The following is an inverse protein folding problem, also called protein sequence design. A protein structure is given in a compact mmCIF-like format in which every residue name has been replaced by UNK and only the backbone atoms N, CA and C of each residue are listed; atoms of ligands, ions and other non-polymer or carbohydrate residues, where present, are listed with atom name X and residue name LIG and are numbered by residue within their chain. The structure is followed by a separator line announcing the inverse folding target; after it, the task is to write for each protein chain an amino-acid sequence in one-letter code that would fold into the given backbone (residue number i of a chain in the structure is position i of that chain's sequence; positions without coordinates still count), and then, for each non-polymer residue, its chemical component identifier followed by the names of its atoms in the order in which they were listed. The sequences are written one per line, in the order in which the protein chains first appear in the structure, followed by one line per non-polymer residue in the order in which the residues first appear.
data_IF_396505347808
#
_entry.id   IF_396505347808
#
_cell.length_a   1.000
_cell.length_b   1.000
_cell.length_c   1.000
_cell.angle_alpha   90.00
_cell.angle_beta   90.00
_cell.angle_gamma   90.00
#
_symmetry.space_group_name_H-M   'P 1'
#
loop_
_entity.id
_entity.type
_entity.pdbx_description
1 polymer ?
#
# COMPACT_ATOMS: atom_id res chain seq x y z
N UNK A 1 7.15 -26.54 9.68
CA UNK A 1 6.41 -25.88 8.51
C UNK A 1 6.16 -24.45 9.20
N UNK A 2 5.60 -23.09 8.60
CA UNK A 2 5.40 -22.18 9.75
C UNK A 2 4.33 -22.13 10.06
N UNK A 3 4.16 -21.65 11.36
CA UNK A 3 2.32 -21.78 11.86
C UNK A 3 2.34 -20.11 11.81
N UNK A 4 0.91 -19.98 11.59
CA UNK A 4 0.22 -18.73 11.42
C UNK A 4 -0.51 -18.39 12.54
N UNK A 5 -0.88 -17.72 13.07
CA UNK A 5 -1.88 -16.89 14.31
C UNK A 5 -2.91 -15.64 13.65
N UNK A 6 -3.93 -16.01 13.08
CA UNK A 6 -4.43 -15.05 12.28
C UNK A 6 -5.67 -14.50 13.47
N UNK A 7 -5.75 -12.94 13.22
CA UNK A 7 -6.57 -12.30 14.07
C UNK A 7 -6.95 -11.12 12.91
N UNK A 8 -8.33 -11.07 12.82
CA UNK A 8 -8.98 -9.65 12.33
C UNK A 8 -9.86 -8.51 13.26
N UNK A 9 -9.52 -7.42 13.03
CA UNK A 9 -8.97 -6.34 13.97
C UNK A 9 -10.48 -5.18 13.39
N UNK A 10 -10.79 -4.31 14.53
CA UNK A 10 -11.61 -3.25 14.25
C UNK A 10 -11.09 -2.50 12.64
N UNK A 11 -12.36 -2.12 11.93
CA UNK A 11 -12.26 -1.21 10.90
C UNK A 11 -11.19 -2.13 9.78
N UNK A 12 -11.61 -3.14 9.94
CA UNK A 12 -10.99 -4.43 8.94
C UNK A 12 -9.09 -4.62 8.76
N UNK A 13 -8.72 -4.15 9.81
CA UNK A 13 -7.22 -4.06 10.26
C UNK A 13 -7.14 -5.77 10.51
N UNK A 14 -5.72 -6.20 10.06
CA UNK A 14 -5.47 -7.38 10.00
C UNK A 14 -3.78 -7.83 10.51
N UNK A 15 -4.23 -8.44 11.68
CA UNK A 15 -2.95 -8.82 12.09
C UNK A 15 -2.55 -10.46 12.10
N UNK A 16 -1.24 -10.90 11.75
CA UNK A 16 -0.99 -12.45 11.46
C UNK A 16 0.31 -12.51 11.96
N UNK A 17 0.44 -13.22 13.11
CA UNK A 17 1.76 -14.01 13.71
C UNK A 17 2.41 -15.58 12.97
N UNK A 18 3.52 -15.21 12.74
CA UNK A 18 3.92 -16.17 12.16
C UNK A 18 4.88 -16.80 13.54
N UNK A 19 4.90 -17.76 13.50
CA UNK A 19 5.78 -18.58 14.59
C UNK A 19 6.87 -19.52 13.38
N UNK A 20 8.00 -19.19 13.08
CA UNK A 20 8.79 -20.10 11.77
C UNK A 20 9.91 -20.82 12.81
N UNK A 21 10.24 -22.04 12.94
CA UNK A 21 10.59 -23.05 13.45
C UNK A 21 11.99 -22.78 13.13
N UNK A 22 13.16 -23.04 14.21
CA UNK A 22 14.73 -23.04 14.53
C UNK A 22 15.00 -23.49 12.86
N UNK A 23 14.97 -25.02 12.31
CA UNK A 23 15.21 -25.73 11.50
C UNK A 23 15.38 -25.18 10.27
N UNK A 24 13.97 -24.57 9.98
CA UNK A 24 13.60 -23.80 8.40
C UNK A 24 14.15 -22.42 8.61
N UNK A 25 14.62 -21.95 9.83
CA UNK A 25 15.53 -20.66 9.54
C UNK A 25 17.18 -21.69 9.14
N UNK A 26 17.69 -22.08 9.56
CA UNK A 26 18.76 -22.71 9.62
C UNK A 26 19.08 -23.10 8.19
N UNK A 27 17.77 -23.80 7.34
CA UNK A 27 18.38 -24.36 5.82
C UNK A 27 18.04 -23.08 5.23
N UNK A 28 17.24 -22.04 5.18
CA UNK A 28 16.90 -20.70 4.67
C UNK A 28 18.15 -19.90 4.69
N UNK A 29 18.65 -20.26 5.86
CA UNK A 29 20.16 -19.61 6.03
C UNK A 29 21.18 -19.62 4.97
N UNK A 30 21.84 -20.95 4.96
CA UNK A 30 22.62 -21.81 4.17
C UNK A 30 22.35 -21.07 2.52
N UNK A 31 20.77 -21.05 1.60
CA UNK A 31 20.67 -20.46 0.76
C UNK A 31 21.07 -19.35 0.57
N UNK A 32 20.28 -18.67 1.63
CA UNK A 32 20.97 -17.02 1.80
C UNK A 32 22.27 -16.62 1.79
N UNK A 33 23.15 -17.51 2.55
CA UNK A 33 24.43 -17.15 2.50
C UNK A 33 25.31 -17.99 1.45
N UNK A 34 24.66 -18.37 0.72
CA UNK A 34 25.31 -19.05 -0.73
C UNK A 34 24.67 -17.87 -1.66
N UNK A 35 24.02 -17.12 -1.58
CA UNK A 35 23.46 -16.64 -3.00
C UNK A 35 24.70 -15.01 -2.40
N UNK A 36 24.37 -14.78 -1.45
CA UNK A 36 25.16 -13.06 -1.10
C UNK A 36 26.35 -13.38 -1.48
N UNK A 37 26.94 -14.93 -0.75
CA UNK A 37 28.21 -15.18 -1.46
C UNK A 37 28.79 -14.34 -3.30
N UNK A 38 27.84 -14.85 -3.77
CA UNK A 38 27.94 -14.61 -4.87
C UNK A 38 28.42 -13.03 -5.73
N UNK A 39 28.07 -11.82 -4.70
CA UNK A 39 28.48 -10.65 -4.86
C UNK A 39 28.85 -10.15 -3.92
N UNK A 40 29.37 -11.10 -2.68
CA UNK A 40 30.28 -9.76 -1.45
C UNK A 40 31.78 -10.55 -2.36
N UNK A 41 32.28 -9.65 -2.22
CA UNK A 41 33.89 -9.48 -2.47
C UNK A 41 34.37 -9.81 -0.90
N UNK A 42 35.89 -10.61 -0.89
CA UNK A 42 36.67 -10.75 0.55
C UNK A 42 37.46 -10.30 0.14
N UNK A 43 38.67 -9.73 1.17
CA UNK A 43 40.20 -9.61 0.79
C UNK A 43 40.34 -11.23 0.81
N UNK A 44 41.84 -11.19 -0.71
CA UNK A 44 42.29 -12.60 -1.01
C UNK A 44 41.26 -13.69 -1.86
N UNK A 45 39.70 -13.10 -1.57
CA UNK A 45 39.18 -14.50 -2.41
C UNK A 45 38.34 -13.34 -4.05
N UNK A 46 38.33 -13.85 -4.75
CA UNK A 46 37.55 -13.81 -6.24
C UNK A 46 36.26 -13.70 -5.93
N UNK A 47 35.38 -12.78 -6.01
CA UNK A 47 34.19 -12.49 -6.09
C UNK A 47 33.42 -13.73 -6.36
N UNK A 48 32.09 -14.67 -5.48
CA UNK A 48 31.90 -15.64 -5.51
C UNK A 48 32.91 -16.70 -5.13
N UNK A 49 33.85 -17.30 -5.08
CA UNK A 49 35.04 -17.87 -4.67
C UNK A 49 34.70 -17.84 -3.06
N UNK A 50 34.54 -16.89 -2.45
CA UNK A 50 34.67 -16.87 -0.63
C UNK A 50 34.23 -18.39 0.17
N UNK A 51 34.70 -18.88 0.74
CA UNK A 51 34.08 -20.12 1.89
C UNK A 51 32.57 -19.50 2.39
N UNK A 52 31.58 -20.32 1.97
CA UNK A 52 30.79 -19.72 3.00
C UNK A 52 30.54 -19.39 4.31
N UNK A 53 31.71 -20.23 5.48
CA UNK A 53 31.61 -19.73 6.54
C UNK A 53 32.43 -18.34 7.15
N UNK A 54 33.17 -17.93 5.86
CA UNK A 54 33.99 -16.72 5.98
C UNK A 54 33.16 -15.32 5.38
N UNK A 55 32.58 -15.80 4.25
CA UNK A 55 31.35 -15.10 3.84
C UNK A 55 29.87 -14.79 5.50
N UNK A 56 29.29 -15.64 5.79
CA UNK A 56 28.57 -15.53 6.91
C UNK A 56 28.98 -14.98 8.11
N UNK A 57 30.75 -14.72 8.36
CA UNK A 57 31.44 -13.85 9.43
C UNK A 57 31.38 -12.76 8.79
N UNK A 58 31.09 -12.34 7.55
CA UNK A 58 31.47 -11.13 6.62
C UNK A 58 30.22 -9.94 7.16
N UNK A 59 29.45 -10.68 6.97
CA UNK A 59 27.93 -10.39 7.25
C UNK A 59 27.23 -9.72 8.41
N UNK A 60 26.32 -8.56 8.33
CA UNK A 60 25.85 -8.29 10.10
C UNK A 60 24.91 -9.28 9.96
N UNK A 61 24.84 -9.53 11.32
CA UNK A 61 23.49 -10.73 11.70
C UNK A 61 21.81 -10.31 11.26
N UNK A 62 22.03 -8.38 11.71
CA UNK A 62 20.46 -8.08 11.23
C UNK A 62 20.51 -8.27 9.51
N UNK A 63 21.31 -7.93 8.84
CA UNK A 63 20.91 -8.10 7.43
C UNK A 63 20.73 -9.48 6.75
N UNK A 64 22.04 -10.99 7.31
CA UNK A 64 21.64 -11.95 7.05
C UNK A 64 20.24 -12.26 7.33
N UNK A 65 19.67 -11.86 8.87
CA UNK A 65 18.08 -12.02 9.00
C UNK A 65 16.69 -11.12 8.53
N UNK A 66 17.32 -10.31 7.89
CA UNK A 66 16.40 -9.34 6.75
C UNK A 66 16.16 -10.60 5.86
N UNK A 67 17.26 -10.97 5.19
CA UNK A 67 17.19 -11.59 3.82
C UNK A 67 16.28 -13.06 4.51
N UNK A 68 16.54 -13.72 5.13
CA UNK A 68 15.98 -15.03 5.70
C UNK A 68 14.25 -14.77 5.75
N UNK A 69 14.31 -13.63 6.15
CA UNK A 69 12.64 -13.13 6.63
C UNK A 69 12.28 -12.98 5.14
N UNK A 70 12.79 -12.07 4.10
CA UNK A 70 12.43 -11.70 2.73
C UNK A 70 12.16 -12.73 1.88
N UNK A 71 12.63 -14.10 1.83
CA UNK A 71 12.24 -15.17 1.26
C UNK A 71 11.23 -16.19 2.20
N UNK A 72 10.91 -16.46 3.78
CA UNK A 72 10.16 -16.79 4.13
C UNK A 72 8.78 -16.27 4.25
N UNK A 73 8.96 -14.69 4.59
CA UNK A 73 7.35 -14.36 5.15
C UNK A 73 6.78 -14.25 3.35
N UNK A 74 7.07 -13.78 3.04
CA UNK A 74 6.03 -13.63 1.03
C UNK A 74 5.20 -15.37 0.93
N UNK A 75 5.87 -15.99 1.00
CA UNK A 75 5.42 -17.14 0.91
C UNK A 75 4.54 -17.76 2.22
N UNK A 76 5.28 -17.16 3.38
CA UNK A 76 3.77 -17.93 4.43
C UNK A 76 2.50 -16.79 4.50
N UNK A 77 2.66 -15.49 3.68
CA UNK A 77 1.96 -14.27 3.72
C UNK A 77 0.53 -14.47 2.75
N UNK A 78 1.30 -15.21 1.69
CA UNK A 78 0.60 -15.42 0.21
C UNK A 78 -0.42 -16.89 0.61
N UNK A 79 0.00 -17.74 1.72
CA UNK A 79 -0.31 -19.05 2.10
C UNK A 79 -2.07 -18.33 2.79
N UNK A 80 -1.41 -17.79 3.92
CA UNK A 80 -2.40 -17.12 4.87
C UNK A 80 -3.31 -16.65 4.38
N UNK A 81 -3.32 -15.75 2.99
CA UNK A 81 -4.26 -14.92 2.58
C UNK A 81 -5.18 -16.10 1.80
N UNK A 82 -4.70 -16.91 0.92
CA UNK A 82 -5.44 -18.18 0.28
C UNK A 82 -6.69 -18.75 1.67
N UNK A 83 -5.87 -18.90 2.75
CA UNK A 83 -6.23 -19.87 3.85
C UNK A 83 -7.47 -19.31 4.57
N UNK A 84 -7.18 -17.94 4.64
CA UNK A 84 -8.19 -17.12 5.36
C UNK A 84 -9.17 -15.94 4.47
N UNK A 85 -8.55 -16.34 3.29
CA UNK A 85 -9.84 -15.36 2.19
C UNK A 85 -9.91 -14.41 2.20
N UNK A 86 -8.63 -13.34 2.64
CA UNK A 86 -9.21 -12.03 3.10
C UNK A 86 -8.61 -11.10 1.84
N UNK A 87 -8.53 -9.99 1.41
CA UNK A 87 -7.81 -9.45 0.39
C UNK A 87 -6.91 -8.22 0.93
N UNK A 88 -5.92 -8.59 0.91
CA UNK A 88 -5.50 -7.19 1.43
C UNK A 88 -5.25 -5.88 0.58
N UNK A 89 -5.79 -4.87 1.17
CA UNK A 89 -5.37 -3.36 0.63
C UNK A 89 -4.14 -2.94 1.02
N UNK A 90 -3.04 -3.42 1.70
CA UNK A 90 -1.90 -2.80 1.61
C UNK A 90 -0.84 -4.20 1.73
N UNK A 91 0.69 -4.05 1.18
CA UNK A 91 1.64 -4.76 1.60
C UNK A 91 1.51 -5.05 3.34
N UNK A 92 1.82 -6.11 3.47
CA UNK A 92 2.31 -6.12 5.44
C UNK A 92 3.09 -5.34 5.20
N UNK A 93 3.17 -4.77 6.69
CA UNK A 93 4.29 -4.21 7.85
C UNK A 93 4.48 -5.48 8.47
N UNK A 94 6.17 -6.20 8.24
CA UNK A 94 6.44 -7.27 9.13
C UNK A 94 7.29 -6.20 10.52
N UNK A 95 6.92 -7.10 11.88
CA UNK A 95 7.45 -6.45 13.06
C UNK A 95 8.02 -7.52 14.04
N UNK A 96 9.43 -7.75 13.84
CA UNK A 96 10.22 -8.78 14.35
C UNK A 96 9.79 -8.82 16.23
N UNK A 97 8.44 -9.56 17.21
CA UNK A 97 8.45 -9.92 17.88
C UNK A 97 9.66 -10.64 18.74
N UNK A 98 9.94 -12.07 18.28
CA UNK A 98 11.62 -12.30 18.81
C UNK A 98 11.97 -13.28 17.87
N UNK A 99 13.08 -12.54 17.70
CA UNK A 99 14.35 -13.24 17.05
C UNK A 99 15.58 -13.79 17.80
N UNK A 100 15.98 -14.82 17.99
CA UNK A 100 16.92 -15.24 18.57
C UNK A 100 18.12 -16.37 17.56
N UNK A 101 19.17 -16.61 18.07
CA UNK A 101 20.22 -17.74 17.60
C UNK A 101 19.53 -18.87 17.74
N UNK A 102 19.35 -20.01 17.16
CA UNK A 102 18.80 -21.03 17.18
C UNK A 102 17.60 -20.87 17.97
N UNK A 103 16.69 -20.48 17.83
CA UNK A 103 14.87 -20.42 18.40
C UNK A 103 14.25 -19.93 17.33
N UNK A 104 13.10 -20.58 17.72
CA UNK A 104 11.97 -20.35 16.86
C UNK A 104 11.79 -18.77 16.88
N UNK A 105 11.75 -17.75 15.83
CA UNK A 105 11.72 -16.55 15.36
C UNK A 105 9.47 -16.19 15.43
N UNK A 106 9.35 -15.38 16.07
CA UNK A 106 8.16 -14.98 16.24
C UNK A 106 7.87 -13.55 15.06
N UNK A 107 7.12 -13.20 13.64
CA UNK A 107 7.18 -12.66 13.34
C UNK A 107 5.54 -11.76 13.16
N UNK A 108 5.00 -10.95 13.64
CA UNK A 108 4.16 -10.01 13.53
C UNK A 108 3.56 -9.14 11.57
N UNK A 109 3.18 -9.53 11.16
CA UNK A 109 2.59 -9.10 9.85
C UNK A 109 1.53 -7.99 10.66
N UNK A 110 1.48 -6.79 9.76
CA UNK A 110 0.36 -6.18 10.06
C UNK A 110 -0.09 -5.59 8.69
N UNK A 111 -1.42 -5.70 8.10
CA UNK A 111 -1.98 -5.17 7.00
C UNK A 111 -3.69 -4.87 7.63
N UNK A 112 -4.23 -4.28 6.29
CA UNK A 112 -6.08 -4.10 6.54
C UNK A 112 -6.46 -4.54 5.38
N UNK A 113 -8.01 -5.09 5.19
CA UNK A 113 -8.77 -5.05 3.98
C UNK A 113 -9.06 -3.56 4.04
N UNK A 114 -9.59 -3.46 2.62
CA UNK A 114 -10.90 -2.25 1.83
C UNK A 114 -11.79 -2.75 2.86
N UNK A 115 -12.12 -1.25 3.40
CA UNK A 115 -13.59 -1.23 4.57
C UNK A 115 -14.87 -1.43 3.35
N UNK A 116 -15.26 -2.33 3.61
CA UNK A 116 -16.46 -2.63 2.49
C UNK A 116 -17.73 -1.51 2.87
N UNK A 117 -17.94 -0.96 1.80
CA UNK A 117 -19.19 0.50 1.58
C UNK A 117 -20.71 0.01 1.57
N UNK A 118 -20.64 0.67 2.65
CA UNK A 118 -22.78 -0.09 2.69
C UNK A 118 -23.21 1.79 1.90
N UNK A 119 -23.45 1.39 0.74
CA UNK A 119 -24.52 2.47 -0.06
C UNK A 119 -25.97 2.63 0.64
N UNK A 120 -25.60 2.73 1.69
CA UNK A 120 -27.49 3.08 2.25
C UNK A 120 -28.03 4.12 1.77
N UNK A 121 -29.27 4.88 2.37
CA UNK A 121 -30.29 5.95 1.65
C UNK A 121 -29.29 7.37 1.35
N UNK A 122 -27.93 7.30 1.06
CA UNK A 122 -27.51 8.15 0.34
C UNK A 122 -27.88 9.23 -0.23
N UNK A 123 -28.18 8.64 -1.62
CA UNK A 123 -29.71 9.60 -2.42
C UNK A 123 -30.70 9.93 -1.76
N UNK A 124 -31.14 10.07 -0.72
CA UNK A 124 -31.69 10.24 0.03
C UNK A 124 -31.52 11.68 1.10
N UNK A 125 -30.05 11.73 1.04
CA UNK A 125 -29.72 12.54 1.90
C UNK A 125 -28.66 13.40 1.88
N UNK A 126 -28.71 13.04 0.10
CA UNK A 126 -27.84 13.87 -0.44
C UNK A 126 -28.35 15.23 -1.24
N UNK A 127 -28.20 16.81 -0.95
CA UNK A 127 -28.69 18.13 -0.98
C UNK A 127 -28.71 19.09 -1.47
N UNK A 128 -26.68 18.36 -2.07
CA UNK A 128 -26.21 19.12 -3.09
C UNK A 128 -26.35 19.05 -4.71
N UNK A 129 -26.25 20.01 -5.42
CA UNK A 129 -26.26 20.52 -6.68
C UNK A 129 -25.13 20.52 -7.64
N UNK A 130 -23.70 20.34 -7.04
CA UNK A 130 -22.29 21.09 -7.35
C UNK A 130 -21.89 19.50 -6.94
N UNK A 131 -20.59 19.22 -8.09
CA UNK A 131 -19.97 18.22 -8.02
C UNK A 131 -19.02 18.28 -6.56
N UNK A 132 -18.32 19.64 -6.60
CA UNK A 132 -17.43 20.02 -5.32
C UNK A 132 -18.28 20.03 -3.73
N UNK A 133 -19.57 19.85 -3.94
CA UNK A 133 -20.44 19.83 -2.59
C UNK A 133 -20.59 18.41 -2.47
N UNK A 134 -20.76 17.65 -3.26
CA UNK A 134 -20.91 15.99 -3.52
C UNK A 134 -19.13 15.79 -2.90
N UNK A 135 -18.33 16.18 -3.26
CA UNK A 135 -17.21 15.57 -2.92
C UNK A 135 -16.88 15.67 -1.13
N UNK A 136 -17.07 16.88 -0.47
CA UNK A 136 -17.44 16.98 0.64
C UNK A 136 -18.62 16.91 1.67
N UNK A 137 -19.73 16.33 0.75
CA UNK A 137 -20.87 15.57 1.73
C UNK A 137 -20.88 14.11 1.64
N UNK A 138 -20.22 13.58 0.80
CA UNK A 138 -20.40 12.27 0.90
C UNK A 138 -19.96 11.38 1.88
N UNK A 139 -18.05 11.83 2.07
CA UNK A 139 -17.62 11.13 3.39
C UNK A 139 -18.38 11.03 4.84
N UNK A 140 -19.05 12.12 4.74
CA UNK A 140 -19.95 12.85 5.41
C UNK A 140 -21.27 12.11 5.67
N UNK A 141 -22.03 11.50 4.65
CA UNK A 141 -23.30 11.05 4.99
C UNK A 141 -22.70 9.25 4.79
N UNK A 142 -21.73 8.73 4.48
CA UNK A 142 -21.70 7.68 4.34
C UNK A 142 -20.82 6.91 5.81
N UNK A 143 -21.15 6.79 7.03
CA UNK A 143 -20.41 6.15 8.07
C UNK A 143 -19.28 5.39 7.46
N UNK A 144 -17.80 5.36 7.33
CA UNK A 144 -17.04 4.60 6.70
C UNK A 144 -15.83 4.01 7.65
N UNK A 145 -15.96 3.21 8.10
CA UNK A 145 -14.71 2.62 9.47
C UNK A 145 -13.41 2.94 8.29
N UNK A 146 -12.65 3.52 8.34
CA UNK A 146 -11.21 3.46 7.55
C UNK A 146 -10.47 3.33 8.97
N UNK A 147 -9.45 2.11 8.02
CA UNK A 147 -8.03 1.64 9.15
C UNK A 147 -7.25 2.24 8.97
N UNK A 148 -6.87 3.05 9.76
CA UNK A 148 -5.46 4.07 10.09
C UNK A 148 -4.12 3.73 9.08
N UNK A 149 -3.90 2.26 9.13
CA UNK A 149 -3.19 1.53 8.76
C UNK A 149 -3.37 2.08 7.41
N UNK A 150 -4.49 2.18 6.47
CA UNK A 150 -4.80 2.65 4.85
C UNK A 150 -4.32 4.17 5.09
N UNK A 151 -4.67 4.83 5.62
CA UNK A 151 -4.53 6.08 5.55
C UNK A 151 -3.00 6.19 6.08
N UNK A 152 -2.57 6.03 6.76
CA UNK A 152 -1.51 6.34 7.08
C UNK A 152 -0.40 5.85 5.65
N UNK A 153 -0.41 4.98 5.07
CA UNK A 153 -0.08 4.24 3.87
C UNK A 153 -0.40 5.50 2.33
N UNK A 154 -1.41 6.15 2.30
CA UNK A 154 -2.09 6.72 1.42
C UNK A 154 -1.07 8.33 1.82
N UNK A 155 -0.90 8.71 3.16
CA UNK A 155 -0.33 10.06 4.31
C UNK A 155 1.48 9.58 3.10
N UNK A 156 1.68 8.50 3.40
CA UNK A 156 3.06 8.75 3.15
C UNK A 156 3.16 8.55 1.75
N UNK A 157 2.39 8.04 0.81
CA UNK A 157 2.58 8.11 -0.72
C UNK A 157 2.17 9.68 -1.09
N UNK A 158 1.39 10.31 -0.41
CA UNK A 158 1.17 11.77 -0.33
C UNK A 158 2.63 12.66 -0.29
N UNK A 159 3.06 12.41 0.52
CA UNK A 159 4.65 12.94 1.75
C UNK A 159 5.48 12.64 0.29
N UNK A 160 5.69 11.20 -0.19
CA UNK A 160 6.94 10.73 -0.78
C UNK A 160 6.72 11.70 -2.30
N UNK A 161 5.47 12.23 -3.07
CA UNK A 161 5.13 12.85 -4.12
C UNK A 161 5.57 14.02 -3.69
N UNK A 162 5.36 14.49 -2.98
CA UNK A 162 5.78 16.12 -2.30
C UNK A 162 7.28 16.57 -2.14
N UNK A 163 8.13 15.24 -1.93
CA UNK A 163 9.45 15.76 -1.73
C UNK A 163 9.72 15.72 -3.11
N UNK A 164 9.53 14.38 -3.97
CA UNK A 164 9.93 14.27 -5.67
C UNK A 164 9.60 15.70 -6.18
N UNK A 165 8.30 16.37 -5.98
CA UNK A 165 8.07 17.47 -6.11
C UNK A 165 9.26 18.62 -5.98
N UNK A 166 9.51 18.49 -4.89
CA UNK A 166 10.01 20.29 -4.07
C UNK A 166 11.71 19.33 -4.47
N UNK A 167 12.13 18.52 -4.53
CA UNK A 167 13.56 17.90 -4.79
C UNK A 167 13.21 18.33 -6.69
N UNK A 168 12.68 18.30 -7.58
CA UNK A 168 12.60 18.93 -8.52
C UNK A 168 12.79 19.81 -9.04
N UNK A 169 11.91 20.66 -7.84
CA UNK A 169 12.38 22.59 -8.18
C UNK A 169 13.65 23.07 -7.58
N UNK A 170 14.44 22.01 -7.19
CA UNK A 170 15.61 22.19 -6.42
C UNK A 170 15.20 22.81 -5.05
N UNK A 171 14.61 22.28 -4.86
CA UNK A 171 13.92 23.32 -3.01
C UNK A 171 14.12 21.94 -1.92
N UNK A 172 14.72 22.43 -0.75
CA UNK A 172 14.17 21.84 0.56
C UNK A 172 13.41 21.61 1.14
N UNK A 173 12.99 20.33 1.36
CA UNK A 173 11.77 20.33 1.98
C UNK A 173 11.67 21.13 3.28
N UNK A 174 12.50 20.94 4.41
CA UNK A 174 12.95 22.34 6.05
C UNK A 174 12.32 23.60 4.95
N UNK A 175 13.38 24.29 3.72
CA UNK A 175 13.04 25.32 3.30
C UNK A 175 12.01 25.66 3.23
N UNK A 176 10.89 24.60 2.33
CA UNK A 176 9.24 24.69 1.72
C UNK A 176 8.28 24.85 2.78
N UNK A 177 8.74 23.91 4.05
CA UNK A 177 8.16 24.26 5.46
C UNK A 177 8.01 25.14 5.66
N UNK A 178 9.20 26.35 5.83
CA UNK A 178 9.75 27.12 6.45
C UNK A 178 8.90 28.58 5.42
N UNK A 179 8.46 28.48 4.05
CA UNK A 179 8.38 29.61 3.19
C UNK A 179 6.31 29.16 3.58
N UNK A 180 6.09 28.26 3.74
CA UNK A 180 4.62 27.73 4.41
C UNK A 180 4.23 28.21 5.70
N UNK A 181 5.01 28.38 6.65
CA UNK A 181 5.01 28.05 8.00
C UNK A 181 4.43 26.93 8.46
N UNK A 182 4.69 25.71 7.80
CA UNK A 182 3.89 24.65 8.60
C UNK A 182 5.64 23.98 8.91
N UNK A 183 4.82 22.90 10.16
CA UNK A 183 5.95 21.69 10.42
C UNK A 183 5.58 20.59 9.69
N UNK A 184 6.59 19.41 10.03
CA UNK A 184 6.26 18.48 9.48
C UNK A 184 5.11 17.58 10.02
N UNK A 185 4.76 18.33 11.33
CA UNK A 185 3.52 17.40 12.33
C UNK A 185 2.07 17.57 11.79
N UNK A 186 2.37 19.15 11.67
CA UNK A 186 0.62 20.01 11.08
C UNK A 186 0.60 19.05 9.74
N UNK A 187 1.63 19.42 8.97
CA UNK A 187 1.37 18.59 7.33
C UNK A 187 1.19 17.14 7.25
N UNK A 188 1.58 16.24 8.09
CA UNK A 188 1.30 15.40 8.17
C UNK A 188 -0.15 15.15 9.13
N UNK A 189 -0.54 15.52 9.91
CA UNK A 189 -2.61 15.65 10.38
C UNK A 189 -3.06 16.50 9.29
N UNK A 190 -2.62 16.93 8.39
CA UNK A 190 -3.53 17.83 7.31
C UNK A 190 -4.01 17.03 6.46
N UNK A 191 -2.45 15.92 5.82
CA UNK A 191 -2.77 14.85 5.04
C UNK A 191 -3.40 14.12 5.30
N UNK A 192 -3.71 13.38 6.82
CA UNK A 192 -4.13 12.54 7.27
C UNK A 192 -5.63 12.72 7.05
N UNK A 193 -6.20 13.96 7.73
CA UNK A 193 -7.05 14.36 7.29
C UNK A 193 -7.99 13.82 5.46
N UNK A 194 -7.02 14.82 5.24
CA UNK A 194 -7.59 14.83 3.91
C UNK A 194 -6.92 13.24 2.85
N UNK A 195 -6.18 12.71 3.05
CA UNK A 195 -6.37 11.16 3.08
C UNK A 195 -7.89 10.73 3.50
N UNK A 196 -7.96 10.18 4.58
CA UNK A 196 -9.23 9.78 4.71
C UNK A 196 -10.64 9.99 4.66
N UNK A 197 -11.24 11.52 4.13
CA UNK A 197 -12.02 12.05 2.77
C UNK A 197 -11.64 11.56 2.15
N UNK A 198 -10.68 11.63 1.46
CA UNK A 198 -10.56 10.99 -0.73
C UNK A 198 -10.32 9.88 -0.39
N UNK A 199 -9.75 8.46 0.38
CA UNK A 199 -9.96 7.50 0.08
C UNK A 199 -11.19 6.64 0.58
N UNK A 200 -12.34 7.42 1.43
CA UNK A 200 -13.63 7.50 1.78
C UNK A 200 -14.41 7.76 0.22
N UNK A 201 -14.07 8.33 -0.41
CA UNK A 201 -14.78 9.39 -1.83
C UNK A 201 -14.36 8.47 -2.50
N UNK A 202 -12.96 8.08 -2.85
CA UNK A 202 -12.60 6.79 -3.64
C UNK A 202 -13.70 6.01 -3.75
N UNK A 203 -13.68 5.20 -2.74
CA UNK A 203 -14.37 4.36 -2.08
C UNK A 203 -15.55 3.87 -2.06
N UNK A 204 -15.73 5.34 -1.99
CA UNK A 204 -17.64 5.33 -1.80
C UNK A 204 -17.76 5.32 -3.57
N UNK A 205 -17.23 6.34 -4.18
CA UNK A 205 -17.83 6.42 -5.97
C UNK A 205 -17.05 5.28 -6.88
N UNK A 206 -16.47 4.78 -6.62
CA UNK A 206 -16.45 3.19 -6.67
C UNK A 206 -17.11 2.14 -6.43
N UNK A 207 -18.23 1.77 -5.41
CA UNK A 207 -19.15 1.42 -4.72
C UNK A 207 -20.14 1.55 -5.72
N UNK A 208 -20.09 2.80 -5.92
CA UNK A 208 -21.63 3.78 -7.17
C UNK A 208 -21.37 3.39 -8.09
N UNK A 209 -19.87 2.93 -8.75
CA UNK A 209 -20.08 2.81 -10.14
C UNK A 209 -20.74 1.60 -10.20
N UNK A 210 -19.75 0.61 -9.82
CA UNK A 210 -20.21 -0.92 -9.39
C UNK A 210 -21.76 -0.97 -9.27
N UNK A 211 -22.88 -0.54 -8.58
CA UNK A 211 -24.08 -0.98 -8.25
C UNK A 211 -24.78 -0.17 -9.20
N UNK A 212 -23.88 1.04 -10.15
CA UNK A 212 -24.93 1.68 -11.22
C UNK A 212 -24.21 0.87 -12.84
N UNK A 213 -23.80 -0.29 -12.63
CA UNK A 213 -23.17 -0.90 -13.31
C UNK A 213 -22.53 0.10 -14.61
N UNK A 214 -21.86 1.25 -14.40
CA UNK A 214 -21.18 1.98 -14.81
C UNK A 214 -19.65 1.26 -15.92
N UNK A 215 -20.39 0.89 -16.77
CA UNK A 215 -19.62 0.33 -17.57
C UNK A 215 -18.26 1.57 -18.72
N UNK A 216 -16.70 1.69 -18.54
CA UNK A 216 -16.37 2.31 -18.70
C UNK A 216 -15.47 2.11 -20.51
N UNK A 217 -16.32 2.29 -21.51
CA UNK A 217 -15.03 1.55 -22.92
C UNK A 217 -14.21 2.37 -22.75
N UNK A 218 -13.03 1.31 -23.87
CA UNK A 218 -11.91 1.91 -24.39
C UNK A 218 -11.82 3.20 -25.06
N UNK A 219 -13.06 3.68 -25.46
CA UNK A 219 -13.20 4.91 -26.75
C UNK A 219 -13.12 6.35 -25.62
N UNK A 220 -13.67 5.70 -24.63
CA UNK A 220 -13.74 7.10 -23.58
C UNK A 220 -12.71 7.27 -22.98
N UNK A 221 -11.96 5.88 -22.62
CA UNK A 221 -10.85 6.46 -22.11
C UNK A 221 -9.70 7.15 -23.11
N UNK A 222 -9.87 6.70 -24.44
CA UNK A 222 -8.94 7.47 -25.11
C UNK A 222 -9.68 8.85 -25.11
N UNK A 223 -10.82 9.29 -25.30
CA UNK A 223 -11.08 10.57 -25.37
C UNK A 223 -10.64 11.33 -24.38
N UNK A 224 -10.94 10.71 -22.97
CA UNK A 224 -10.36 11.21 -22.22
C UNK A 224 -8.81 11.73 -22.36
N UNK A 225 -7.55 10.99 -22.62
CA UNK A 225 -6.45 10.61 -23.06
C UNK A 225 -6.10 11.85 -23.45
N UNK A 226 -7.09 12.19 -25.13
CA UNK A 226 -6.98 13.05 -25.77
C UNK A 226 -7.54 14.62 -25.17
N UNK A 227 -8.26 14.65 -24.20
CA UNK A 227 -8.69 15.76 -24.17
C UNK A 227 -7.66 16.51 -22.81
N UNK A 228 -7.03 15.53 -22.43
CA UNK A 228 -5.57 15.99 -21.27
C UNK A 228 -4.70 16.00 -21.78
N UNK A 229 -4.01 16.07 -22.92
CA UNK A 229 -2.83 16.21 -23.86
C UNK A 229 -2.10 15.40 -23.53
N UNK A 230 -2.48 14.04 -23.55
CA UNK A 230 -1.59 12.97 -23.08
C UNK A 230 -0.99 12.18 -24.35
N UNK A 231 0.06 11.89 -24.62
CA UNK A 231 0.28 10.98 -25.72
C UNK A 231 0.29 9.51 -25.44
N UNK A 232 -1.23 9.15 -26.42
CA UNK A 232 -1.90 7.89 -26.52
C UNK A 232 -1.07 6.45 -26.59
N UNK A 233 0.19 7.29 -27.45
CA UNK A 233 1.51 5.96 -28.30
C UNK A 233 2.11 5.55 -27.07
N UNK A 234 2.17 6.05 -25.61
CA UNK A 234 2.70 5.35 -23.93
C UNK A 234 1.81 4.91 -23.74
N UNK A 235 0.73 4.90 -23.59
CA UNK A 235 0.07 4.16 -22.42
C UNK A 235 -0.04 2.93 -22.39
N UNK A 236 0.60 1.97 -21.56
CA UNK A 236 0.53 0.71 -20.88
C UNK A 236 -0.81 -0.01 -20.69
N UNK A 237 -0.97 -1.14 -20.70
CA UNK A 237 -2.23 -2.21 -20.17
C UNK A 237 -2.89 -1.59 -18.74
N UNK A 238 -1.39 -1.11 -17.88
CA UNK A 238 -1.40 -1.02 -16.52
C UNK A 238 -2.25 0.81 -16.41
N UNK A 239 -1.97 1.53 -17.15
CA UNK A 239 -2.11 3.28 -17.38
C UNK A 239 -3.51 2.99 -18.06
N UNK A 240 -4.10 2.19 -19.29
CA UNK A 240 -5.03 2.09 -19.49
C UNK A 240 -6.36 1.98 -17.94
N UNK A 241 -5.94 0.59 -17.53
CA UNK A 241 -6.60 0.48 -16.19
C UNK A 241 -7.05 1.63 -15.32
N UNK A 242 -6.02 2.40 -15.01
CA UNK A 242 -5.88 3.13 -14.04
C UNK A 242 -6.38 4.63 -14.60
N UNK A 243 -6.64 4.78 -15.78
CA UNK A 243 -7.27 5.68 -16.87
C UNK A 243 -8.94 5.35 -16.76
N UNK A 244 -8.80 4.23 -17.23
CA UNK A 244 -10.44 3.59 -16.77
C UNK A 244 -11.14 4.24 -15.60
N UNK A 245 -10.31 3.74 -14.40
CA UNK A 245 -11.34 3.84 -13.03
C UNK A 245 -11.52 5.40 -12.88
N UNK A 246 -10.08 5.93 -13.10
CA UNK A 246 -10.37 7.55 -13.13
C UNK A 246 -11.62 7.94 -13.69
N UNK A 247 -11.93 7.67 -15.59
CA UNK A 247 -12.86 8.14 -16.12
C UNK A 247 -14.40 7.31 -16.11
N UNK A 248 -14.58 6.40 -14.79
CA UNK A 248 -15.28 5.62 -14.63
C UNK A 248 -16.01 6.10 -12.81
N UNK A 249 -15.06 7.04 -12.22
CA UNK A 249 -15.15 8.05 -11.03
C UNK A 249 -15.92 9.34 -11.34
N UNK A 250 -15.11 9.95 -12.81
CA UNK A 250 -15.45 10.79 -12.84
C UNK A 250 -17.42 10.53 -13.75
N UNK A 251 -17.39 9.71 -14.01
CA UNK A 251 -18.94 9.33 -14.46
C UNK A 251 -19.77 9.35 -13.28
N UNK A 252 -19.53 8.30 -12.34
CA UNK A 252 -20.18 8.16 -11.17
C UNK A 252 -20.72 9.90 -10.64
N UNK A 253 -19.55 10.32 -10.82
CA UNK A 253 -19.75 12.10 -10.09
C UNK A 253 -20.98 12.36 -10.64
N UNK A 254 -20.60 12.75 -12.17
CA UNK A 254 -21.64 13.46 -13.21
C UNK A 254 -23.11 12.47 -13.47
N UNK A 255 -23.37 11.26 -12.79
CA UNK A 255 -24.13 10.81 -12.63
C UNK A 255 -25.28 11.01 -11.55
N UNK A 256 -24.46 11.34 -10.70
CA UNK A 256 -24.98 11.76 -8.81
C UNK A 256 -25.61 13.28 -9.38
N UNK A 257 -24.82 14.17 -10.21
CA UNK A 257 -25.57 15.13 -10.29
C UNK A 257 -26.47 15.95 -11.08
N UNK A 258 -26.47 14.44 -12.49
CA UNK A 258 -28.18 14.82 -13.29
C UNK A 258 -29.20 13.87 -12.82
N UNK A 259 -29.10 13.10 -11.14
CA UNK A 259 -30.19 12.45 -10.35
C UNK A 259 -30.91 13.48 -9.50
N UNK A 260 -30.05 14.47 -9.03
CA UNK A 260 -30.47 15.80 -7.92
C UNK A 260 -31.01 16.74 -8.86
#
# INVERSE_FOLDING_TARGET
MITSKFEKKEAGNVEIVYTIPADLIAQTKTIVVSEMAKDITLPGFRKGMAPLNKVESSISVDKLNEHILSHLLPTAFSESVKEHKFTPAIYPKFEALKIGQGSDWDIKAVTCELPKVILADYKQNLKSTTTDELIKELPKVVKLEIPKLLVDEEVNERLSQLLARIEKLGLQLEGYLRSVGKTVETLRDEYQKQSQDAIALELILNEVANSEKIDVSEKEVEEFVKTTGSDISKVDDEQKKMLQRVVMRRKALEKLTKKV
#
